data_IF_404657391429
#
_entry.id   IF_404657391429
#
_cell.length_a   1.000
_cell.length_b   1.000
_cell.length_c   1.000
_cell.angle_alpha   90.00
_cell.angle_beta   90.00
_cell.angle_gamma   90.00
#
_symmetry.space_group_name_H-M   'P 1'
#
loop_
_entity.id
_entity.type
_entity.pdbx_description
1 polymer ?
#
# COMPACT_ATOMS: atom_id res chain seq x y z
N UNK A 1 43.26 7.27 17.37
CA UNK A 1 43.05 7.49 16.42
C UNK A 1 41.77 6.10 15.86
N UNK A 2 40.50 6.11 15.98
CA UNK A 2 39.99 4.89 16.33
C UNK A 2 38.73 5.19 15.07
N UNK A 3 38.82 4.49 13.81
CA UNK A 3 37.76 4.78 13.09
C UNK A 3 36.48 4.13 13.41
N UNK A 4 35.33 4.57 13.54
CA UNK A 4 33.92 3.55 13.89
C UNK A 4 33.81 3.12 12.55
N UNK A 5 33.12 1.96 12.08
CA UNK A 5 32.45 1.90 11.09
C UNK A 5 30.81 2.09 10.99
N UNK A 6 30.59 2.91 10.08
CA UNK A 6 29.30 2.94 9.84
C UNK A 6 28.64 2.25 9.04
N UNK A 7 27.72 1.15 9.53
CA UNK A 7 26.69 0.62 8.36
C UNK A 7 25.65 -0.22 8.97
N UNK A 8 24.28 -0.15 9.56
CA UNK A 8 23.28 -1.11 10.09
C UNK A 8 22.20 -0.05 9.19
N UNK A 9 22.03 -0.67 7.69
CA UNK A 9 20.95 -0.21 6.75
C UNK A 9 20.16 -1.68 6.03
N UNK A 10 20.35 -2.87 7.28
CA UNK A 10 19.56 -3.58 6.88
C UNK A 10 18.71 -3.90 7.86
N UNK A 11 18.42 -3.83 9.05
CA UNK A 11 17.52 -4.09 10.39
C UNK A 11 16.04 -3.04 10.15
N UNK A 12 16.51 -2.22 9.93
CA UNK A 12 15.10 -1.26 10.26
C UNK A 12 14.04 -1.31 9.06
N UNK A 13 14.29 -1.69 7.56
CA UNK A 13 13.42 -2.06 6.45
C UNK A 13 12.81 -3.17 6.61
N UNK A 14 13.02 -4.08 7.19
CA UNK A 14 12.72 -5.48 7.71
C UNK A 14 11.60 -6.00 8.85
N UNK A 15 11.56 -5.18 9.71
CA UNK A 15 10.47 -4.59 10.75
C UNK A 15 9.71 -3.32 10.36
N UNK A 16 9.95 -2.67 9.76
CA UNK A 16 9.09 -2.32 9.03
C UNK A 16 8.07 -2.51 8.04
N UNK A 17 8.48 -3.89 7.38
CA UNK A 17 7.77 -4.29 6.50
C UNK A 17 6.79 -5.06 7.19
N UNK A 18 7.44 -6.33 7.99
CA UNK A 18 6.67 -6.84 8.76
C UNK A 18 5.23 -6.25 9.85
N UNK A 19 5.62 -5.09 10.09
CA UNK A 19 4.53 -3.77 11.29
C UNK A 19 3.38 -3.70 10.02
N UNK A 20 3.79 -3.19 8.38
CA UNK A 20 3.13 -2.95 7.47
C UNK A 20 2.05 -4.27 7.27
N UNK A 21 2.64 -5.25 7.14
CA UNK A 21 1.99 -6.97 7.22
C UNK A 21 0.74 -7.00 8.06
N UNK A 22 1.40 -7.07 9.11
CA UNK A 22 0.50 -6.88 10.47
C UNK A 22 -0.95 -5.79 10.65
N UNK A 23 -0.39 -4.90 10.25
CA UNK A 23 -1.26 -3.78 9.68
C UNK A 23 -2.35 -4.03 8.94
N UNK A 24 -1.94 -4.44 7.57
CA UNK A 24 -2.67 -4.98 6.48
C UNK A 24 -3.82 -5.92 6.74
N UNK A 25 -3.14 -7.58 7.46
CA UNK A 25 -3.94 -8.08 8.25
C UNK A 25 -5.24 -7.86 9.07
N UNK A 26 -4.81 -7.36 10.00
CA UNK A 26 -5.79 -6.88 10.83
C UNK A 26 -6.80 -5.89 10.27
N UNK A 27 -6.38 -5.16 9.14
CA UNK A 27 -7.25 -4.82 8.46
C UNK A 27 -8.20 -4.58 7.48
N UNK A 28 -7.75 -5.91 6.76
CA UNK A 28 -8.29 -7.05 6.22
C UNK A 28 -9.69 -8.27 6.65
N UNK A 29 -9.46 -8.45 8.27
CA UNK A 29 -10.22 -9.16 9.09
C UNK A 29 -11.10 -8.15 9.71
N UNK A 30 -10.49 -6.42 9.56
CA UNK A 30 -11.74 -5.66 10.06
C UNK A 30 -12.69 -5.65 8.98
N UNK A 31 -12.25 -5.07 8.01
CA UNK A 31 -13.10 -4.91 6.59
C UNK A 31 -13.32 -5.60 5.21
N UNK A 32 -13.15 -7.11 5.69
CA UNK A 32 -12.58 -7.65 4.38
C UNK A 32 -13.57 -7.04 2.66
N UNK A 33 -14.25 -6.99 2.54
CA UNK A 33 -14.80 -5.85 1.67
C UNK A 33 -13.75 -5.39 0.75
N UNK A 34 -12.91 -4.65 1.45
CA UNK A 34 -11.50 -3.93 0.79
C UNK A 34 -10.27 -4.98 0.22
N UNK A 35 -10.68 -6.36 0.16
CA UNK A 35 -10.11 -7.29 0.04
C UNK A 35 -10.20 -7.34 -2.39
N UNK A 36 -10.99 -6.91 -2.64
CA UNK A 36 -10.96 -6.47 -3.79
C UNK A 36 -10.17 -5.23 -4.14
N UNK A 37 -10.68 -4.39 -3.54
CA UNK A 37 -10.06 -3.25 -3.88
C UNK A 37 -8.48 -2.83 -3.29
N UNK A 38 -7.63 -3.76 -2.36
CA UNK A 38 -6.37 -3.74 -2.56
C UNK A 38 -5.83 -4.84 -3.55
N UNK A 39 -6.56 -6.06 -4.00
CA UNK A 39 -6.06 -6.92 -5.50
C UNK A 39 -6.15 -6.13 -6.45
N UNK A 40 -6.76 -5.21 -6.82
CA UNK A 40 -7.36 -4.05 -7.91
C UNK A 40 -6.21 -2.94 -7.85
N UNK A 41 -5.94 -2.40 -7.03
CA UNK A 41 -5.00 -1.52 -6.45
C UNK A 41 -3.45 -2.21 -6.70
N UNK A 42 -3.09 -3.36 -6.39
CA UNK A 42 -1.56 -3.96 -6.22
C UNK A 42 -1.42 -4.36 -8.28
N UNK A 43 -2.64 -4.42 -8.36
CA UNK A 43 -2.68 -5.08 -9.72
C UNK A 43 -2.79 -3.70 -10.85
N UNK A 44 -2.93 -2.66 -10.19
CA UNK A 44 -2.50 -1.24 -11.20
C UNK A 44 -1.22 -0.77 -11.07
N UNK A 45 -0.89 -0.52 -9.68
CA UNK A 45 0.44 -0.57 -9.69
C UNK A 45 1.90 -1.46 -10.16
N UNK A 46 1.36 -2.95 -10.51
CA UNK A 46 1.97 -3.82 -11.15
C UNK A 46 2.10 -3.67 -12.80
N UNK A 47 1.02 -2.90 -13.54
CA UNK A 47 0.87 -2.95 -14.57
C UNK A 47 1.89 -1.58 -15.44
N UNK A 48 1.57 -1.13 -14.37
CA UNK A 48 2.05 0.33 -14.95
C UNK A 48 4.01 0.69 -14.90
N UNK A 49 4.14 0.88 -15.79
CA UNK A 49 5.38 0.73 -16.47
C UNK A 49 6.05 1.78 -17.01
N UNK A 50 5.22 3.10 -16.88
CA UNK A 50 5.58 4.31 -17.30
C UNK A 50 6.03 5.38 -15.84
N UNK A 51 7.16 6.20 -16.16
CA UNK A 51 7.80 7.02 -15.46
C UNK A 51 6.93 8.12 -15.08
N UNK A 52 5.91 8.28 -15.93
CA UNK A 52 4.67 9.59 -15.46
C UNK A 52 3.25 8.74 -14.46
N UNK A 53 4.00 7.35 -14.27
CA UNK A 53 2.34 7.20 -13.21
C UNK A 53 2.28 7.94 -11.92
N UNK A 54 1.29 8.30 -11.72
CA UNK A 54 0.88 9.17 -10.48
C UNK A 54 -0.34 8.28 -9.63
N UNK A 55 -0.44 6.81 -9.93
CA UNK A 55 -1.68 6.10 -8.67
C UNK A 55 -2.78 6.02 -9.75
N UNK A 56 -3.31 5.02 -8.74
CA UNK A 56 -4.66 4.57 -9.47
C UNK A 56 -5.87 5.52 -8.67
N UNK A 57 -6.88 5.66 -9.57
CA UNK A 57 -8.24 6.38 -9.12
C UNK A 57 -9.22 5.41 -8.62
N UNK A 58 -10.34 5.72 -7.67
CA UNK A 58 -11.81 5.46 -7.23
C UNK A 58 -11.92 4.40 -8.29
N UNK A 59 -11.91 4.59 -9.85
CA UNK A 59 -12.92 3.78 -11.01
C UNK A 59 -11.95 2.68 -10.86
N UNK A 60 -10.89 2.38 -10.61
CA UNK A 60 -9.79 1.96 -11.13
C UNK A 60 -9.36 0.51 -10.13
N UNK A 61 -9.82 0.41 -8.99
CA UNK A 61 -9.92 -0.32 -7.96
C UNK A 61 -11.48 -0.36 -7.72
N UNK A 62 -12.99 -0.34 -8.27
CA UNK A 62 -13.84 -0.50 -8.35
C UNK A 62 -14.43 0.07 -6.90
N UNK A 63 -14.09 0.88 -6.20
CA UNK A 63 -14.64 1.53 -5.06
C UNK A 63 -14.92 2.98 -4.99
N UNK A 64 -16.05 2.92 -3.93
CA UNK A 64 -16.80 4.00 -3.88
C UNK A 64 -15.67 5.49 -3.02
N UNK A 65 -15.39 6.56 -3.50
CA UNK A 65 -13.90 7.48 -3.24
C UNK A 65 -14.22 7.54 -0.91
N UNK A 66 -15.32 7.48 -0.63
CA UNK A 66 -15.18 7.54 0.65
C UNK A 66 -14.82 6.78 1.68
N UNK A 67 -14.67 5.20 0.56
CA UNK A 67 -14.32 3.92 1.43
C UNK A 67 -12.32 4.22 0.97
N UNK A 68 -12.24 5.39 0.24
CA UNK A 68 -10.48 5.16 0.24
C UNK A 68 -9.88 6.07 1.38
N UNK A 69 -11.03 7.09 1.93
CA UNK A 69 -10.08 7.44 2.99
C UNK A 69 -9.83 6.65 4.21
N UNK A 70 -10.74 5.19 4.17
CA UNK A 70 -10.61 4.55 5.31
C UNK A 70 -9.12 3.88 5.10
N UNK A 71 -8.52 3.75 3.64
CA UNK A 71 -7.42 2.87 3.52
C UNK A 71 -6.10 4.10 3.94
N UNK A 72 -6.42 5.70 3.71
CA UNK A 72 -5.75 6.38 3.72
C UNK A 72 -5.42 6.22 5.23
N UNK A 73 -6.70 6.45 5.97
CA UNK A 73 -6.76 6.75 7.41
C UNK A 73 -5.89 5.84 8.57
N UNK A 74 -5.93 4.49 7.63
CA UNK A 74 -5.50 3.34 8.25
C UNK A 74 -3.67 3.44 7.73
N UNK A 75 -3.17 4.36 7.08
CA UNK A 75 -2.13 4.59 6.59
C UNK A 75 -1.74 3.18 5.44
N UNK A 76 -2.63 2.43 4.48
CA UNK A 76 -2.68 1.75 3.90
C UNK A 76 -1.86 2.03 2.69
N UNK A 77 -2.47 3.05 1.98
CA UNK A 77 -2.75 3.96 0.95
C UNK A 77 -2.40 5.44 1.15
N UNK A 78 -1.86 6.60 0.40
CA UNK A 78 -1.55 7.78 0.51
C UNK A 78 -2.03 8.16 -0.72
N UNK A 79 -2.89 9.49 -0.94
CA UNK A 79 -2.72 10.62 -1.90
C UNK A 79 -1.42 10.98 -2.82
N UNK A 80 -1.01 10.64 -3.58
CA UNK A 80 -0.01 10.44 -4.59
C UNK A 80 -0.16 11.61 -5.03
N UNK A 81 -1.29 12.53 -5.76
CA UNK A 81 -1.51 13.25 -6.44
C UNK A 81 -2.70 13.81 -6.75
N UNK A 82 -2.79 14.94 -6.42
CA UNK A 82 -4.38 15.56 -6.41
C UNK A 82 -4.13 16.76 -7.50
N UNK A 83 -5.17 16.51 -8.68
CA UNK A 83 -5.76 17.68 -9.35
C UNK A 83 -7.13 18.38 -9.13
N UNK A 84 -7.50 19.13 -9.70
CA UNK A 84 -8.74 20.01 -9.93
C UNK A 84 -10.14 18.85 -10.04
N UNK A 85 -10.15 17.78 -10.76
CA UNK A 85 -10.70 16.88 -10.73
C UNK A 85 -10.57 15.21 -10.07
N UNK A 86 -9.47 14.91 -9.87
CA UNK A 86 -9.37 13.40 -9.10
C UNK A 86 -7.79 13.79 -8.56
N UNK A 87 -8.42 12.47 -7.73
CA UNK A 87 -7.08 12.20 -6.61
C UNK A 87 -6.33 10.90 -7.38
N UNK A 88 -5.01 10.45 -6.84
CA UNK A 88 -4.39 9.47 -7.47
C UNK A 88 -4.10 8.99 -6.12
N UNK A 89 -3.86 7.63 -6.23
CA UNK A 89 -3.42 7.10 -4.81
C UNK A 89 -2.46 6.12 -5.30
N UNK A 90 -1.51 5.59 -4.00
CA UNK A 90 -0.56 4.47 -4.00
C UNK A 90 -0.74 3.91 -2.47
N UNK A 91 -0.63 2.41 -2.65
CA UNK A 91 -0.22 1.83 -1.61
C UNK A 91 0.77 2.42 -0.93
N UNK A 92 1.08 1.85 0.64
CA UNK A 92 2.41 2.47 1.01
C UNK A 92 3.50 1.39 0.73
N UNK A 93 2.71 0.05 1.17
CA UNK A 93 3.74 -0.76 0.39
C UNK A 93 2.96 -2.03 0.40
N UNK A 94 2.99 -1.63 -1.63
CA UNK A 94 2.65 -2.69 -2.38
C UNK A 94 3.10 -4.10 -2.51
N UNK A 95 4.02 -4.14 -1.76
CA UNK A 95 4.85 -5.77 -1.41
C UNK A 95 3.96 -6.22 -0.42
N UNK A 96 4.09 -5.63 0.95
CA UNK A 96 3.56 -6.07 2.28
C UNK A 96 2.43 -6.67 1.44
N UNK A 97 1.37 -5.57 0.94
CA UNK A 97 -0.01 -5.39 0.59
C UNK A 97 -0.60 -7.46 -0.01
N UNK A 98 0.53 -7.17 -1.26
CA UNK A 98 0.35 -8.02 -1.61
C UNK A 98 1.02 -9.23 -1.40
N UNK A 99 1.84 -9.78 -0.58
CA UNK A 99 1.82 -10.67 0.24
C UNK A 99 0.86 -11.65 1.44
N UNK A 100 0.34 -10.24 2.20
CA UNK A 100 -0.43 -10.70 2.85
C UNK A 100 -2.26 -10.79 2.54
N UNK A 101 -2.03 -10.63 0.77
CA UNK A 101 -3.02 -11.29 -0.08
C UNK A 101 -3.30 -12.49 -0.46
N UNK A 102 -2.10 -12.91 -0.44
CA UNK A 102 -1.69 -14.31 -1.00
C UNK A 102 -1.60 -15.07 -0.32
N UNK A 103 -1.32 -15.04 1.01
CA UNK A 103 -1.76 -15.88 2.65
C UNK A 103 -2.98 -16.18 2.31
N UNK A 104 -3.05 -17.86 2.71
CA UNK A 104 -4.18 -18.39 2.77
C UNK A 104 -4.62 -17.90 4.05
N UNK A 105 -6.18 -17.03 3.88
CA UNK A 105 -6.44 -16.85 4.97
C UNK A 105 -7.15 -18.05 5.92
N UNK A 106 -7.03 -18.79 7.08
CA UNK A 106 -7.26 -19.88 7.74
C UNK A 106 -8.54 -20.34 7.57
#
# INVERSE_FOLDING_TARGET
MTLQPLSKGKTDSATSSEATKAKVRSFIEKFPEYRKTLILAAAHEDASNSNSYRGWQWQDVETHPTKLIRLITEGIAYVNFKSRHASNYLLRDRGSVKEVLLEKTP
#
